data_IF_058158739155
#
_entry.id   IF_058158739155
#
_cell.length_a   1.000
_cell.length_b   1.000
_cell.length_c   1.000
_cell.angle_alpha   90.00
_cell.angle_beta   90.00
_cell.angle_gamma   90.00
#
_symmetry.space_group_name_H-M   'P 1'
#
loop_
_entity.id
_entity.type
_entity.pdbx_description
1 polymer ?
#
# COMPACT_ATOMS: atom_id res chain seq x y z
N UNK A 1 28.24 22.57 15.50
CA UNK A 1 26.63 22.33 16.71
C UNK A 1 25.32 22.32 16.30
N UNK A 2 25.21 22.92 15.33
CA UNK A 2 23.99 22.87 14.54
C UNK A 2 22.78 21.98 14.30
N UNK A 3 23.38 21.19 13.14
CA UNK A 3 23.17 20.24 12.41
C UNK A 3 23.13 18.88 13.27
N UNK A 4 23.61 18.84 14.40
CA UNK A 4 23.58 17.64 15.05
C UNK A 4 22.06 17.68 16.41
N UNK A 5 21.67 19.31 16.74
CA UNK A 5 20.56 18.90 17.57
C UNK A 5 19.46 18.91 16.34
N UNK A 6 19.66 19.62 15.08
CA UNK A 6 18.67 19.63 14.18
C UNK A 6 17.79 17.83 13.81
N UNK A 7 18.96 17.00 13.50
CA UNK A 7 19.05 15.98 13.27
C UNK A 7 17.83 14.98 14.40
N UNK A 8 18.59 15.54 15.17
CA UNK A 8 17.47 14.58 16.54
C UNK A 8 16.06 15.36 17.08
N UNK A 9 16.16 16.19 16.13
CA UNK A 9 14.49 17.00 16.50
C UNK A 9 13.83 16.47 15.50
N UNK A 10 14.38 16.69 14.31
CA UNK A 10 13.83 15.90 13.12
C UNK A 10 13.39 14.85 13.00
N UNK A 11 13.98 13.87 13.82
CA UNK A 11 13.97 12.37 14.39
C UNK A 11 12.91 12.45 15.20
N UNK A 12 12.67 13.19 16.49
CA UNK A 12 11.82 12.85 17.30
C UNK A 12 9.96 13.73 16.83
N UNK A 13 10.28 14.36 15.92
CA UNK A 13 8.95 14.82 15.39
C UNK A 13 8.39 14.58 13.79
N UNK A 14 9.56 13.76 13.12
CA UNK A 14 9.29 13.20 11.96
C UNK A 14 8.24 12.14 12.01
N UNK A 15 7.05 12.06 11.52
CA UNK A 15 6.22 11.03 11.06
C UNK A 15 6.99 9.65 10.91
N UNK A 16 6.49 8.46 10.85
CA UNK A 16 7.02 7.64 10.74
C UNK A 16 6.96 7.41 9.56
N UNK A 17 7.82 6.84 8.41
CA UNK A 17 7.88 6.12 7.37
C UNK A 17 7.31 4.85 6.73
N UNK A 18 6.43 4.92 5.56
CA UNK A 18 6.28 3.51 5.20
C UNK A 18 6.62 2.61 5.45
N UNK A 19 8.63 2.49 5.45
CA UNK A 19 9.15 1.43 5.97
C UNK A 19 9.22 1.18 7.48
N UNK A 20 8.71 2.18 8.17
CA UNK A 20 8.99 1.78 9.44
C UNK A 20 7.83 1.29 10.02
N UNK A 21 6.48 2.21 9.28
CA UNK A 21 5.60 1.29 9.41
C UNK A 21 5.06 -0.14 9.20
N UNK A 22 5.72 -0.57 7.79
CA UNK A 22 6.00 -2.13 7.85
C UNK A 22 6.69 -2.88 8.79
N UNK A 23 7.98 -2.41 9.12
CA UNK A 23 8.60 -2.94 10.26
C UNK A 23 8.51 -3.08 11.29
N UNK A 24 7.24 -2.37 11.94
CA UNK A 24 6.71 -1.89 13.23
C UNK A 24 5.62 -3.42 12.83
N UNK A 25 4.69 -3.81 11.85
CA UNK A 25 3.95 -4.77 11.38
C UNK A 25 4.41 -6.14 10.99
N UNK A 26 5.52 -6.16 10.56
CA UNK A 26 6.28 -7.30 10.82
C UNK A 26 6.86 -7.76 11.72
N UNK A 27 7.02 -7.01 12.68
CA UNK A 27 7.69 -7.41 14.46
C UNK A 27 6.58 -7.28 15.07
N UNK A 28 5.19 -6.76 15.36
CA UNK A 28 3.96 -7.20 15.91
C UNK A 28 3.58 -8.40 15.70
N UNK A 29 3.43 -8.72 14.37
CA UNK A 29 2.54 -9.84 13.92
C UNK A 29 3.72 -11.54 13.82
N UNK A 30 4.93 -10.74 13.98
CA UNK A 30 5.87 -11.99 13.40
C UNK A 30 5.69 -12.14 12.04
N UNK A 31 5.61 -11.44 10.96
CA UNK A 31 5.09 -11.95 10.01
C UNK A 31 6.60 -12.39 9.07
N UNK A 32 6.30 -13.69 8.03
CA UNK A 32 7.45 -14.73 8.00
C UNK A 32 7.49 -14.50 5.71
N UNK A 33 6.01 -13.83 5.80
CA UNK A 33 5.87 -14.38 4.03
C UNK A 33 4.80 -12.75 3.86
N UNK A 34 5.20 -12.46 2.81
CA UNK A 34 4.58 -11.04 2.32
C UNK A 34 4.20 -11.52 1.12
N UNK A 35 3.38 -11.27 0.48
CA UNK A 35 2.91 -11.15 -0.84
C UNK A 35 2.57 -9.36 -1.47
N UNK A 36 3.51 -9.22 -2.33
CA UNK A 36 3.27 -7.47 -2.87
C UNK A 36 2.73 -7.52 -4.46
N UNK A 37 1.74 -6.51 -3.95
CA UNK A 37 0.58 -6.66 -5.32
C UNK A 37 0.61 -5.55 -5.92
N UNK A 38 0.69 -5.52 -7.42
CA UNK A 38 1.36 -4.23 -8.07
C UNK A 38 2.95 -3.67 -7.80
N UNK A 39 3.61 -4.84 -7.44
CA UNK A 39 5.12 -4.92 -6.83
C UNK A 39 6.05 -3.90 -7.81
N UNK A 40 5.81 -3.47 -8.93
CA UNK A 40 6.23 -2.52 -9.91
C UNK A 40 7.74 -3.32 -9.91
N UNK A 41 8.35 -2.17 -10.35
CA UNK A 41 10.20 -2.50 -10.90
C UNK A 41 10.72 -2.45 -9.41
N UNK A 42 10.02 -1.63 -8.16
CA UNK A 42 11.30 -1.67 -6.62
C UNK A 42 10.00 -1.71 -5.87
N UNK A 43 10.26 -2.46 -4.60
CA UNK A 43 9.69 -2.76 -3.52
C UNK A 43 10.05 -2.53 -2.36
N UNK A 44 9.27 -1.26 -1.14
CA UNK A 44 9.75 -1.47 0.15
C UNK A 44 9.93 -2.51 1.00
N UNK A 45 9.87 -3.88 0.74
CA UNK A 45 9.81 -4.99 1.32
C UNK A 45 10.85 -5.59 1.05
N UNK A 46 11.85 -4.97 -0.02
CA UNK A 46 13.35 -5.72 0.26
C UNK A 46 14.52 -5.35 1.10
N UNK A 47 13.91 -4.22 1.82
CA UNK A 47 14.77 -3.92 3.18
C UNK A 47 14.38 -4.74 4.22
N UNK A 48 13.38 -5.99 4.18
CA UNK A 48 13.48 -6.40 5.34
C UNK A 48 13.99 -8.18 5.02
N UNK A 49 14.32 -8.36 3.50
CA UNK A 49 14.84 -9.52 3.28
C UNK A 49 16.05 -9.65 4.06
N UNK A 50 16.53 -11.12 4.47
CA UNK A 50 15.89 -12.25 4.25
C UNK A 50 15.16 -12.63 4.90
N UNK A 51 14.84 -12.35 6.41
CA UNK A 51 14.34 -12.44 7.38
C UNK A 51 12.45 -12.77 7.46
N UNK A 52 12.00 -12.10 6.03
CA UNK A 52 10.56 -11.94 5.10
C UNK A 52 10.95 -12.77 3.99
N UNK A 53 10.41 -13.31 3.61
CA UNK A 53 10.36 -14.05 2.35
C UNK A 53 8.87 -13.35 1.44
N UNK A 54 9.07 -12.81 0.21
CA UNK A 54 8.34 -11.96 -0.53
C UNK A 54 8.36 -12.73 -2.01
N UNK A 55 6.86 -12.12 -1.98
CA UNK A 55 6.27 -12.80 -3.38
C UNK A 55 6.12 -11.35 -4.36
N UNK A 56 6.60 -10.85 -5.17
CA UNK A 56 6.07 -9.95 -5.98
C UNK A 56 4.70 -10.28 -7.38
N UNK A 57 3.66 -9.72 -7.45
CA UNK A 57 2.43 -9.71 -7.72
C UNK A 57 2.40 -8.57 -8.73
N UNK A 58 2.39 -8.74 -10.31
CA UNK A 58 2.08 -7.51 -11.17
C UNK A 58 1.17 -8.08 -12.43
N UNK A 59 0.79 -7.47 -12.32
CA UNK A 59 -0.10 -7.90 -14.29
C UNK A 59 1.03 -7.35 -15.34
N UNK A 60 1.77 -6.18 -15.29
CA UNK A 60 2.47 -6.23 -16.32
C UNK A 60 4.35 -6.77 -16.31
N UNK A 61 3.94 -7.21 -16.95
CA UNK A 61 5.16 -8.47 -17.23
C UNK A 61 6.54 -7.65 -17.22
N UNK A 62 6.87 -6.58 -18.03
CA UNK A 62 7.98 -5.59 -17.79
C UNK A 62 8.60 -5.25 -16.48
N UNK A 63 7.22 -5.18 -15.78
CA UNK A 63 7.14 -4.64 -14.30
C UNK A 63 7.99 -5.91 -13.58
N UNK A 64 7.78 -7.07 -13.81
CA UNK A 64 8.07 -8.26 -13.29
C UNK A 64 9.48 -8.48 -13.44
N UNK A 65 9.79 -8.40 -15.29
CA UNK A 65 10.98 -8.41 -15.32
C UNK A 65 12.26 -7.57 -14.94
N UNK A 66 11.35 -6.14 -14.88
CA UNK A 66 12.34 -5.27 -13.92
C UNK A 66 12.86 -5.96 -12.77
N UNK A 67 11.60 -5.79 -11.94
CA UNK A 67 11.83 -6.52 -10.89
C UNK A 67 12.76 -7.35 -10.04
N UNK A 68 12.70 -8.42 -10.92
CA UNK A 68 13.62 -9.70 -11.39
C UNK A 68 14.46 -9.89 -11.78
N UNK A 69 15.20 -8.43 -12.66
CA UNK A 69 16.89 -8.15 -12.67
C UNK A 69 17.11 -7.63 -11.25
N UNK A 70 16.60 -6.85 -10.89
CA UNK A 70 16.81 -5.62 -9.14
C UNK A 70 16.67 -6.78 -8.19
N UNK A 71 16.19 -8.32 -8.57
CA UNK A 71 16.20 -9.14 -6.89
C UNK A 71 15.48 -8.36 -6.12
N UNK A 72 13.91 -7.59 -6.67
CA UNK A 72 13.27 -7.19 -5.39
C UNK A 72 12.22 -8.23 -4.62
N UNK A 73 11.82 -8.96 -5.12
CA UNK A 73 11.29 -10.29 -4.24
C UNK A 73 12.41 -11.97 -4.48
N UNK A 74 11.57 -12.64 -3.65
CA UNK A 74 12.61 -14.12 -3.58
C UNK A 74 11.60 -14.79 -4.98
N UNK A 75 10.60 -14.17 -5.15
CA UNK A 75 9.44 -15.07 -6.02
C UNK A 75 8.62 -14.08 -6.55
N UNK A 76 8.05 -14.26 -8.10
CA UNK A 76 6.82 -13.38 -8.83
C UNK A 76 6.17 -13.90 -9.80
N UNK A 77 4.53 -13.69 -9.24
CA UNK A 77 3.65 -14.55 -9.94
C UNK A 77 3.13 -13.38 -11.17
N UNK A 78 3.30 -13.08 -12.10
CA UNK A 78 2.21 -12.64 -13.64
C UNK A 78 1.08 -12.41 -13.25
N UNK A 79 0.19 -12.35 -12.87
CA UNK A 79 -1.43 -11.97 -12.72
C UNK A 79 -1.86 -10.95 -12.54
N UNK A 80 -3.44 -10.54 -13.24
CA UNK A 80 -4.16 -9.56 -13.45
C UNK A 80 -5.11 -9.55 -12.03
N UNK A 81 -4.48 -9.66 -10.88
CA UNK A 81 -5.73 -9.66 -9.45
C UNK A 81 -6.62 -9.62 -9.25
N UNK A 82 -7.48 -8.91 -10.07
CA UNK A 82 -8.97 -8.59 -10.31
C UNK A 82 -9.34 -9.70 -11.07
N UNK A 83 -9.02 -10.12 -12.37
CA UNK A 83 -8.84 -10.98 -13.05
C UNK A 83 -8.82 -12.76 -13.23
N UNK A 84 -7.63 -12.72 -11.72
CA UNK A 84 -7.05 -14.22 -11.23
C UNK A 84 -7.98 -14.39 -9.67
N UNK A 85 -8.12 -15.52 -9.54
CA UNK A 85 -9.08 -15.83 -8.23
C UNK A 85 -8.08 -15.63 -7.31
N UNK A 86 -8.43 -15.62 -6.11
CA UNK A 86 -7.45 -15.72 -5.00
C UNK A 86 -6.81 -16.62 -4.93
N UNK A 87 -7.43 -18.02 -4.77
CA UNK A 87 -7.62 -20.11 -4.89
C UNK A 87 -6.11 -19.80 -6.08
N UNK A 88 -6.35 -19.01 -7.30
CA UNK A 88 -5.15 -19.64 -8.40
C UNK A 88 -3.92 -18.38 -8.08
N UNK A 89 -3.76 -17.38 -7.22
CA UNK A 89 -2.81 -16.59 -7.06
C UNK A 89 -2.15 -17.47 -5.64
N UNK A 90 -2.73 -17.95 -4.91
CA UNK A 90 -2.31 -19.01 -3.70
C UNK A 90 -1.50 -19.88 -4.16
N UNK A 91 -2.43 -21.22 -4.90
CA UNK A 91 -1.56 -21.83 -5.66
C UNK A 91 -0.10 -21.58 -6.42
N UNK A 92 -0.37 -20.20 -7.19
CA UNK A 92 1.12 -19.87 -7.81
C UNK A 92 2.34 -19.55 -6.92
N UNK A 93 1.53 -18.98 -5.90
CA UNK A 93 2.51 -18.71 -5.16
C UNK A 93 3.28 -19.48 -3.88
N UNK A 94 2.53 -20.99 -3.57
CA UNK A 94 3.35 -22.16 -2.97
C UNK A 94 1.84 -22.23 -1.86
N UNK A 95 0.91 -21.73 -2.29
CA UNK A 95 -0.21 -23.17 -1.76
C UNK A 95 -1.25 -22.61 -0.49
N UNK A 96 -0.39 -21.60 0.51
CA UNK A 96 -0.75 -20.50 1.26
C UNK A 96 -0.77 -18.96 1.69
N UNK A 97 -1.40 -18.89 2.34
CA UNK A 97 -2.33 -17.38 2.60
C UNK A 97 -1.13 -16.44 3.34
N UNK A 98 -0.57 -15.43 3.03
CA UNK A 98 0.51 -14.80 3.56
C UNK A 98 0.35 -14.08 5.03
N UNK A 99 1.58 -13.79 5.71
CA UNK A 99 1.07 -13.00 7.48
C UNK A 99 1.32 -11.75 6.55
N UNK A 100 1.39 -11.28 6.08
CA UNK A 100 1.38 -9.63 5.12
C UNK A 100 1.15 -9.79 3.80
N UNK A 101 0.10 -8.97 3.15
CA UNK A 101 -0.12 -8.68 1.59
C UNK A 101 -0.09 -6.96 1.81
N UNK A 102 0.53 -6.61 0.70
CA UNK A 102 0.80 -5.25 0.35
C UNK A 102 0.34 -4.67 -0.79
N UNK A 103 -0.25 -3.22 -0.84
CA UNK A 103 -0.59 -2.23 -2.06
C UNK A 103 -0.10 -1.09 -1.60
N UNK A 104 1.29 -0.89 -2.59
CA UNK A 104 2.31 -0.11 -2.63
C UNK A 104 1.63 1.41 -3.90
N UNK A 105 0.71 2.04 -3.91
CA UNK A 105 0.12 3.05 -4.68
C UNK A 105 -0.23 2.61 -5.57
N UNK A 106 -1.07 1.23 -5.68
CA UNK A 106 -1.90 0.52 -6.45
C UNK A 106 -3.41 0.61 -6.74
N UNK A 107 -4.12 0.92 -5.64
CA UNK A 107 -5.57 0.76 -5.76
C UNK A 107 -6.50 2.22 -6.21
N UNK A 108 -5.21 3.19 -6.42
CA UNK A 108 -5.96 3.98 -7.19
C UNK A 108 -6.01 4.21 -8.89
N UNK A 109 -5.22 3.15 -8.95
CA UNK A 109 -5.15 3.12 -10.40
C UNK A 109 -6.41 2.00 -11.12
N UNK A 110 -7.47 1.37 -9.84
CA UNK A 110 -8.75 0.90 -9.96
C UNK A 110 -9.88 2.11 -10.11
N UNK A 111 -10.61 1.70 -10.80
CA UNK A 111 -11.97 2.60 -10.38
C UNK A 111 -12.47 2.29 -8.82
N UNK A 112 -13.16 3.42 -8.30
CA UNK A 112 -13.44 2.93 -6.83
C UNK A 112 -14.15 1.76 -6.67
N UNK A 113 -15.11 1.35 -7.36
CA UNK A 113 -16.21 -0.18 -7.09
C UNK A 113 -15.13 -1.42 -7.23
N UNK A 114 -14.23 -1.01 -8.07
CA UNK A 114 -13.29 -2.08 -8.02
C UNK A 114 -12.12 -2.18 -7.32
N UNK A 115 -11.81 -1.16 -6.62
CA UNK A 115 -10.85 -1.09 -5.41
C UNK A 115 -11.34 -1.47 -4.32
N UNK A 116 -12.73 -1.51 -4.19
CA UNK A 116 -13.40 -1.90 -2.99
C UNK A 116 -13.28 -3.67 -3.02
N UNK A 117 -13.59 -3.99 -4.11
CA UNK A 117 -13.21 -5.77 -4.97
C UNK A 117 -12.19 -6.14 -4.55
N UNK A 118 -11.19 -5.44 -5.05
CA UNK A 118 -9.52 -5.78 -4.47
C UNK A 118 -8.85 -5.98 -3.27
N UNK A 119 -9.77 -5.03 -2.37
CA UNK A 119 -9.79 -5.28 -1.10
C UNK A 119 -9.85 -6.59 -0.48
N UNK A 120 -11.14 -6.82 -0.66
CA UNK A 120 -12.10 -8.20 -0.43
C UNK A 120 -11.04 -9.17 -0.91
N UNK A 121 -10.49 -9.32 -2.44
CA UNK A 121 -9.47 -10.46 -2.68
C UNK A 121 -8.04 -10.15 -2.10
N UNK A 122 -7.38 -9.08 -1.41
CA UNK A 122 -6.86 -9.06 -0.59
C UNK A 122 -6.81 -9.48 0.35
N UNK A 123 -8.08 -9.59 1.02
CA UNK A 123 -8.20 -10.51 2.74
C UNK A 123 -8.06 -12.18 2.30
N UNK A 124 -8.54 -12.17 1.49
CA UNK A 124 -8.37 -13.58 0.98
C UNK A 124 -6.85 -14.33 1.09
N UNK A 125 -6.31 -13.60 0.49
CA UNK A 125 -4.54 -13.62 0.07
C UNK A 125 -4.22 -13.85 1.78
N UNK A 126 -4.37 -13.14 2.47
CA UNK A 126 -3.70 -13.33 3.63
C UNK A 126 -4.42 -13.48 5.25
N UNK A 127 -3.63 -14.37 6.15
CA UNK A 127 -4.41 -14.42 7.16
C UNK A 127 -3.79 -13.59 8.61
N UNK A 128 -2.99 -12.50 8.16
CA UNK A 128 -2.67 -11.86 9.58
C UNK A 128 -3.15 -10.12 8.98
N UNK A 129 -2.19 -9.60 8.18
CA UNK A 129 -2.36 -8.14 8.04
C UNK A 129 -2.49 -8.09 6.10
N UNK A 130 -3.42 -7.15 5.76
CA UNK A 130 -3.38 -6.29 4.86
C UNK A 130 -3.08 -4.78 4.83
N UNK A 131 -1.88 -4.22 3.91
CA UNK A 131 -1.45 -2.98 4.44
C UNK A 131 -1.85 -2.22 2.47
N UNK A 132 -2.09 -1.02 2.96
CA UNK A 132 -2.43 -0.51 1.66
C UNK A 132 -1.77 0.67 1.72
N UNK A 133 -0.99 1.62 0.79
CA UNK A 133 -0.75 2.32 1.01
C UNK A 133 -0.91 3.43 -0.86
N UNK A 134 -1.77 4.47 -0.36
CA UNK A 134 -2.09 5.61 -1.36
C UNK A 134 -2.55 7.19 -1.72
N UNK A 135 -2.38 7.74 -2.02
CA UNK A 135 -2.30 8.99 -2.16
C UNK A 135 -3.82 9.61 -1.20
N UNK A 136 -3.69 10.82 -0.37
CA UNK A 136 -4.94 10.81 0.57
C UNK A 136 -6.39 12.15 -0.58
N UNK A 137 -6.64 11.20 -1.62
CA UNK A 137 -8.08 11.83 -2.62
C UNK A 137 -7.36 11.63 -4.02
N UNK A 138 -8.11 12.11 -4.89
CA UNK A 138 -7.45 11.94 -6.00
C UNK A 138 -6.59 12.98 -6.52
N UNK A 139 -5.51 12.06 -6.99
CA UNK A 139 -4.12 12.74 -7.54
C UNK A 139 -4.47 12.50 -8.67
N UNK A 140 -4.16 13.36 -9.76
CA UNK A 140 -4.39 13.14 -11.29
C UNK A 140 -3.03 12.74 -12.13
N UNK A 141 -3.30 11.48 -12.44
CA UNK A 141 -1.86 10.86 -13.13
C UNK A 141 -2.21 10.09 -14.22
N UNK A 142 -2.20 10.51 -15.25
CA UNK A 142 -1.51 9.73 -16.76
C UNK A 142 -1.05 8.63 -17.11
N UNK A 143 -0.96 7.78 -18.51
CA UNK A 143 -0.22 6.67 -18.02
C UNK A 143 1.20 7.23 -17.93
N UNK A 144 1.60 6.64 -17.35
CA UNK A 144 3.76 6.45 -17.80
C UNK A 144 4.41 5.46 -17.84
N UNK A 145 5.13 6.10 -18.74
CA UNK A 145 6.17 5.13 -19.96
C UNK A 145 5.23 4.09 -20.46
N UNK A 146 4.05 4.43 -21.30
CA UNK A 146 3.18 4.28 -22.08
C UNK A 146 2.42 2.68 -21.50
N UNK A 147 2.56 2.72 -19.97
CA UNK A 147 1.85 1.55 -18.99
C UNK A 147 0.55 2.23 -18.74
N UNK A 148 -0.49 2.27 -19.04
CA UNK A 148 -1.73 2.74 -18.97
C UNK A 148 -2.48 2.13 -17.57
N UNK A 149 -1.98 0.66 -16.74
CA UNK A 149 -2.16 0.55 -15.40
C UNK A 149 -1.87 1.64 -14.54
N UNK A 150 -0.87 2.56 -14.74
CA UNK A 150 -0.40 3.57 -13.99
C UNK A 150 -1.47 4.96 -14.00
N UNK A 151 -2.32 4.69 -14.84
CA UNK A 151 -3.22 6.18 -14.42
C UNK A 151 -3.97 6.12 -13.84
N UNK A 152 -4.90 6.63 -12.78
CA UNK A 152 -5.03 7.12 -11.47
C UNK A 152 -6.69 7.24 -12.07
N UNK A 153 -7.82 6.28 -11.87
CA UNK A 153 -9.34 6.12 -12.32
C UNK A 153 -9.96 6.63 -10.40
N UNK A 154 -8.90 6.34 -9.13
CA UNK A 154 -10.04 7.21 -8.13
C UNK A 154 -9.39 7.70 -7.06
N UNK A 155 -10.25 8.16 -6.23
CA UNK A 155 -9.07 9.25 -5.09
C UNK A 155 -9.96 7.99 -3.34
N UNK A 156 -8.77 8.27 -2.71
CA UNK A 156 -9.14 7.34 -1.49
C UNK A 156 -8.75 8.01 -0.38
N UNK A 157 -9.87 8.21 0.84
CA UNK A 157 -9.99 9.44 1.78
C UNK A 157 -9.59 8.18 3.11
N UNK A 158 -9.30 8.85 4.54
CA UNK A 158 -9.43 8.02 5.63
C UNK A 158 -10.86 7.18 5.90
N UNK A 159 -11.65 7.96 5.69
CA UNK A 159 -12.91 7.63 5.73
C UNK A 159 -13.58 5.90 5.26
N UNK A 160 -12.98 5.96 3.83
CA UNK A 160 -13.12 4.51 3.33
C UNK A 160 -12.44 3.50 3.28
N UNK A 161 -11.12 3.85 4.22
CA UNK A 161 -10.51 2.66 4.49
C UNK A 161 -11.29 2.12 6.18
N UNK A 162 -11.42 3.53 7.09
CA UNK A 162 -11.76 3.67 8.44
C UNK A 162 -13.17 2.48 8.07
N UNK A 163 -14.25 2.65 7.67
CA UNK A 163 -15.60 1.92 7.22
C UNK A 163 -15.47 0.77 6.78
N UNK A 164 -14.38 0.14 6.88
CA UNK A 164 -14.19 -1.32 6.32
C UNK A 164 -13.17 -2.05 7.71
N UNK A 165 -12.73 -1.04 8.78
CA UNK A 165 -12.40 -1.56 9.72
C UNK A 165 -10.80 -1.44 9.61
N UNK A 166 -9.91 -0.77 8.57
CA UNK A 166 -8.97 -0.56 8.85
C UNK A 166 -8.53 0.15 9.87
N UNK A 167 -7.02 0.25 10.35
CA UNK A 167 -6.41 2.01 11.08
C UNK A 167 -5.38 2.37 10.01
N UNK A 168 -5.82 3.81 9.98
CA UNK A 168 -5.52 4.69 9.03
C UNK A 168 -4.44 5.59 9.56
N UNK A 169 -3.14 5.61 8.78
CA UNK A 169 -2.33 6.89 9.14
C UNK A 169 -2.15 7.28 8.18
N UNK A 170 -1.35 9.39 8.33
CA UNK A 170 -1.03 9.98 7.60
C UNK A 170 0.72 9.44 7.34
N UNK A 171 1.37 9.52 6.19
CA UNK A 171 2.44 9.24 5.55
C UNK A 171 2.80 10.37 4.50
N UNK A 172 4.44 10.62 4.13
CA UNK A 172 4.70 11.39 3.27
C UNK A 172 4.64 13.07 2.82
N UNK A 173 4.38 13.20 4.41
CA UNK A 173 4.82 14.65 4.91
C UNK A 173 3.28 15.51 4.79
N UNK A 174 3.03 16.75 4.34
CA UNK A 174 1.99 17.38 4.77
C UNK A 174 0.93 17.75 3.56
N UNK A 175 -0.15 17.22 3.04
CA UNK A 175 -0.76 17.64 2.19
C UNK A 175 -0.92 18.95 1.53
N UNK A 176 -0.28 20.01 2.37
CA UNK A 176 -0.74 21.08 1.41
C UNK A 176 0.72 21.82 0.81
N UNK A 177 1.57 20.93 1.22
CA UNK A 177 3.19 21.05 0.90
C UNK A 177 3.43 20.13 -0.31
N UNK A 178 3.05 19.18 -0.68
CA UNK A 178 2.87 18.36 -1.55
C UNK A 178 1.83 18.40 -3.02
N UNK A 179 2.75 18.18 -3.81
CA UNK A 179 1.56 17.82 -4.93
C UNK A 179 1.85 16.61 -6.10
N UNK A 180 2.26 16.83 -6.90
CA UNK A 180 2.27 15.43 -8.85
C UNK A 180 3.25 14.87 -8.15
N UNK A 181 3.47 13.88 -8.02
CA UNK A 181 4.71 12.81 -7.47
C UNK A 181 5.09 13.38 -6.32
N UNK A 182 4.43 13.21 -5.47
CA UNK A 182 4.55 14.09 -4.04
C UNK A 182 6.05 14.67 -3.87
N UNK A 183 6.22 15.63 -5.23
CA UNK A 183 7.00 16.75 -5.34
C UNK A 183 6.73 18.15 -4.57
N UNK A 184 7.40 18.60 -3.86
CA UNK A 184 6.99 19.67 -3.26
C UNK A 184 6.55 20.93 -4.05
N UNK A 185 5.11 21.68 -3.23
CA UNK A 185 5.02 22.67 -4.19
C UNK A 185 5.59 23.90 -4.66
N UNK A 186 6.46 24.15 -3.73
CA UNK A 186 7.07 25.17 -3.27
C UNK A 186 8.73 24.37 -3.23
N UNK A 187 9.75 25.05 -4.40
CA UNK A 187 10.60 24.48 -3.92
C UNK A 187 11.79 26.07 -3.98
N UNK A 188 12.11 25.66 -2.65
CA UNK A 188 12.93 26.38 -1.54
C UNK A 188 14.25 25.86 -1.15
N UNK A 189 15.34 26.42 -0.59
CA UNK A 189 16.61 25.50 0.16
C UNK A 189 15.57 25.79 1.53
N UNK A 190 15.94 23.97 1.82
CA UNK A 190 15.26 23.71 3.02
C UNK A 190 13.76 23.65 3.31
N UNK A 191 12.93 23.41 2.23
CA UNK A 191 11.84 22.87 1.75
C UNK A 191 11.44 21.57 2.48
N UNK A 192 11.90 20.51 2.26
CA UNK A 192 12.26 19.07 2.78
C UNK A 192 12.45 18.66 4.71
N UNK A 193 12.88 19.98 5.12
CA UNK A 193 13.31 20.29 6.58
C UNK A 193 11.80 21.07 6.97
N UNK A 194 11.01 21.98 6.20
CA UNK A 194 10.29 22.73 6.85
C UNK A 194 8.73 21.77 6.32
N UNK A 195 8.73 20.62 5.46
CA UNK A 195 7.51 19.74 5.69
C UNK A 195 7.63 18.65 6.77
N UNK A 196 9.12 17.98 7.15
CA UNK A 196 9.05 17.23 8.18
C UNK A 196 8.70 18.07 9.50
N UNK A 197 9.12 19.07 10.02
CA UNK A 197 8.49 20.47 10.82
C UNK A 197 6.91 20.40 10.98
N UNK A 198 6.42 20.25 9.50
CA UNK A 198 5.25 20.86 9.61
C UNK A 198 4.43 19.70 9.41
N UNK A 199 4.66 18.51 9.01
CA UNK A 199 3.95 16.93 9.12
C UNK A 199 3.92 16.89 10.38
N UNK A 200 5.26 16.73 11.48
CA UNK A 200 5.02 16.99 13.03
C UNK A 200 4.60 17.74 13.81
N UNK A 201 4.32 18.80 13.47
CA UNK A 201 3.43 19.94 14.21
C UNK A 201 1.86 19.86 13.67
N UNK A 202 1.71 19.20 12.69
CA UNK A 202 0.13 19.42 12.00
C UNK A 202 -0.43 17.72 12.54
N UNK A 203 0.87 16.99 12.92
CA UNK A 203 0.64 15.30 13.80
C UNK A 203 -0.29 14.71 12.28
N UNK A 204 0.67 14.70 11.08
CA UNK A 204 -0.03 14.05 10.27
C UNK A 204 -0.69 12.46 10.34
N UNK A 205 0.40 11.99 10.84
CA UNK A 205 0.22 10.51 11.42
C UNK A 205 -1.21 10.06 11.84
N UNK A 206 -1.16 10.86 12.87
CA UNK A 206 -2.30 10.85 14.24
C UNK A 206 -4.14 11.33 13.26
N UNK A 207 -3.63 12.20 12.07
CA UNK A 207 -4.42 13.07 11.68
C UNK A 207 -4.20 12.67 10.05
N UNK A 208 -4.47 11.81 9.61
CA UNK A 208 -4.43 11.37 8.10
C UNK A 208 -5.27 12.18 7.47
N UNK A 209 -6.22 12.88 7.31
CA UNK A 209 -6.98 13.84 6.72
C UNK A 209 -5.98 14.97 6.19
N UNK A 210 -4.64 15.51 6.87
CA UNK A 210 -4.13 16.24 6.59
C UNK A 210 -2.07 16.19 5.70
N UNK A 211 -2.64 14.74 5.68
CA UNK A 211 -1.37 13.68 4.76
C UNK A 211 -1.28 13.75 3.70
N UNK A 212 0.00 13.74 2.60
CA UNK A 212 -0.05 13.72 1.53
C UNK A 212 -0.92 12.16 0.86
N UNK A 213 -0.39 10.93 1.83
CA UNK A 213 -0.26 10.09 1.41
C UNK A 213 -1.02 9.47 3.12
N UNK A 214 -1.89 8.16 2.63
CA UNK A 214 -2.22 7.23 3.61
C UNK A 214 -1.70 6.07 3.60
N UNK A 215 -1.70 5.45 5.21
CA UNK A 215 -0.89 4.08 5.36
C UNK A 215 -2.51 3.75 6.35
N UNK A 216 -3.20 2.40 5.26
CA UNK A 216 -4.23 2.04 6.20
C UNK A 216 -3.54 0.50 6.37
N UNK A 217 -3.88 0.27 7.53
CA UNK A 217 -3.40 -1.08 8.32
C UNK A 217 -4.93 -2.10 8.51
N UNK A 218 -5.07 -3.38 8.04
CA UNK A 218 -6.40 -3.78 8.50
C UNK A 218 -5.14 -5.34 9.18
N UNK A 219 -5.81 -5.52 10.78
CA UNK A 219 -5.56 -6.62 11.28
C UNK A 219 -7.10 -8.03 10.68
N UNK A 220 -6.45 -8.73 10.21
CA UNK A 220 -7.53 -9.97 9.36
C UNK A 220 -7.61 -10.77 10.49
N UNK A 221 -6.53 -10.73 11.50
CA UNK A 221 -6.70 -12.39 12.42
C UNK A 221 -8.04 -11.76 13.54
N UNK A 222 -8.88 -13.07 13.82
CA UNK A 222 -10.01 -12.97 14.48
C UNK A 222 -11.41 -12.60 13.51
N UNK A 223 -11.30 -12.33 12.38
CA UNK A 223 -12.61 -11.73 10.98
C UNK A 223 -12.69 -13.29 10.56
N UNK A 224 -14.03 -14.29 10.88
CA UNK A 224 -14.25 -15.52 10.02
C UNK A 224 -14.45 -15.26 9.06
N UNK A 225 -13.56 -16.34 8.53
CA UNK A 225 -13.44 -16.68 6.60
C UNK A 225 -14.91 -16.08 6.49
N UNK A 226 -15.25 -15.62 5.87
CA UNK A 226 -16.10 -15.07 4.82
C UNK A 226 -16.20 -16.58 3.81
N UNK A 227 -16.74 -17.47 4.23
CA UNK A 227 -16.99 -18.61 3.24
C UNK A 227 -17.97 -17.90 2.41
N UNK A 228 -17.80 -18.01 1.31
CA UNK A 228 -18.57 -17.70 -0.25
C UNK A 228 -20.06 -18.30 -0.21
N UNK A 229 -20.54 -17.26 0.08
CA UNK A 229 -22.45 -17.12 -0.35
C UNK A 229 -22.33 -16.90 -1.37
N UNK A 230 -22.57 -18.00 -2.45
CA UNK A 230 -23.29 -18.09 -3.26
C UNK A 230 -24.47 -17.76 -3.67
N UNK A 231 -24.17 -16.09 -3.55
CA UNK A 231 -26.15 -16.20 -4.41
C UNK A 231 -26.99 -17.01 -5.18
N UNK A 232 -27.13 -17.51 -4.78
CA UNK A 232 -28.54 -18.06 -5.87
C UNK A 232 -29.37 -17.38 -6.33
N UNK A 233 -29.05 -17.30 -7.34
CA UNK A 233 -30.27 -15.96 -7.94
C UNK A 233 -31.50 -17.19 -8.25
N UNK A 234 -32.57 -16.53 -7.41
CA UNK A 234 -33.81 -17.16 -7.83
C UNK A 234 -34.56 -16.96 -8.83
N UNK A 235 -35.19 -17.92 -9.88
CA UNK A 235 -35.49 -17.56 -11.15
C UNK A 235 -36.43 -16.99 -10.92
N UNK A 236 -36.94 -15.97 -12.13
CA UNK A 236 -38.03 -15.12 -12.03
C UNK A 236 -39.35 -16.11 -12.27
N UNK A 237 -40.19 -16.21 -11.60
CA UNK A 237 -41.72 -16.46 -11.80
C UNK A 237 -42.44 -16.00 -12.71
N UNK A 238 -43.07 -16.72 -13.81
CA UNK A 238 -43.65 -16.23 -14.65
C UNK A 238 -45.22 -15.51 -14.25
#
# INVERSE_FOLDING_TARGET
>A
MIGWAHNILCRLIAPHSIADHVGLIIQRGECRTALDIGCGPTSVLTRFRPKLRTIGLDAFEEAIAQARRREQHDDYVLADVLNTSPETILERAGGQQFDLVTLFDVIEHFPKRQGFELLERCERLTCKYLLVVTPNGFLEQGPEYGNEFQRHLSGWFPHDFEGLGYTVHGVIGAKAFRGYGSMYRYDFPGAASCDVLLAGLLRIERRPHRAFSLIAVKDVRGVPARLGVHSKAKPAAR
#
